data_IF_788288971186
#
_entry.id   IF_788288971186
#
_cell.length_a   1.000
_cell.length_b   1.000
_cell.length_c   1.000
_cell.angle_alpha   90.00
_cell.angle_beta   90.00
_cell.angle_gamma   90.00
#
_symmetry.space_group_name_H-M   'P 1'
#
loop_
_entity.id
_entity.type
_entity.pdbx_description
1 polymer ?
#
# COMPACT_ATOMS: atom_id res chain seq x y z
N UNK A 1 -42.20 49.69 -18.04
CA UNK A 1 -43.39 50.02 -16.99
C UNK A 1 -43.61 49.15 -15.44
N UNK A 2 -42.86 49.33 -14.51
CA UNK A 2 -42.63 49.60 -13.15
C UNK A 2 -43.61 48.95 -12.15
N UNK A 3 -43.03 48.10 -11.85
CA UNK A 3 -43.38 47.58 -9.67
C UNK A 3 -44.24 46.71 -9.53
N UNK A 4 -44.71 45.91 -8.50
CA UNK A 4 -43.84 45.82 -7.78
C UNK A 4 -43.53 44.27 -7.18
N UNK A 5 -42.18 43.54 -6.62
CA UNK A 5 -42.19 43.55 -4.90
C UNK A 5 -42.82 42.96 -4.12
N UNK A 6 -42.00 41.77 -3.71
CA UNK A 6 -42.47 40.85 -2.60
C UNK A 6 -41.16 39.84 -2.55
N UNK A 7 -40.90 40.09 -1.12
CA UNK A 7 -39.88 39.12 -0.35
C UNK A 7 -40.00 37.99 0.22
N UNK A 8 -39.84 37.01 0.45
CA UNK A 8 -39.85 36.07 1.75
C UNK A 8 -39.08 34.79 1.31
N UNK A 9 -37.86 34.47 1.57
CA UNK A 9 -37.42 33.73 2.31
C UNK A 9 -37.34 32.75 3.22
N UNK A 10 -36.51 31.52 2.47
CA UNK A 10 -35.79 30.79 3.16
C UNK A 10 -36.00 29.09 3.46
N UNK A 11 -35.93 28.18 3.47
CA UNK A 11 -34.84 27.10 3.64
C UNK A 11 -35.43 25.36 3.34
N UNK A 12 -35.36 25.06 2.56
CA UNK A 12 -34.89 23.28 2.56
C UNK A 12 -34.10 22.69 1.29
N UNK A 13 -32.57 23.36 1.43
CA UNK A 13 -31.83 22.78 0.51
C UNK A 13 -30.53 22.18 0.81
N UNK A 14 -30.11 21.56 2.22
CA UNK A 14 -28.73 22.12 2.79
C UNK A 14 -28.46 20.47 3.16
N UNK A 15 -29.43 19.21 3.43
CA UNK A 15 -29.08 17.96 4.20
C UNK A 15 -28.18 17.34 3.11
N UNK A 16 -28.56 17.31 1.83
CA UNK A 16 -28.25 15.90 1.25
C UNK A 16 -27.08 16.80 -0.09
N UNK A 17 -26.35 17.58 0.53
CA UNK A 17 -24.92 17.38 -0.28
C UNK A 17 -23.76 17.25 1.22
N UNK A 18 -24.33 17.36 2.04
CA UNK A 18 -23.24 16.57 3.26
C UNK A 18 -22.50 15.25 3.67
N UNK A 19 -23.56 14.63 3.00
CA UNK A 19 -23.20 12.97 3.51
C UNK A 19 -22.59 12.22 2.53
N UNK A 20 -22.11 12.46 1.21
CA UNK A 20 -21.90 12.07 0.04
C UNK A 20 -20.23 12.36 -0.01
N UNK A 21 -19.53 12.36 1.31
CA UNK A 21 -17.98 12.86 1.05
C UNK A 21 -17.01 11.79 2.08
N UNK A 22 -17.80 11.44 3.33
CA UNK A 22 -16.95 10.55 3.61
C UNK A 22 -16.80 9.05 4.19
N UNK A 23 -17.16 8.10 3.35
CA UNK A 23 -17.39 6.73 3.84
C UNK A 23 -17.01 6.07 2.09
N UNK A 24 -16.15 5.28 2.41
CA UNK A 24 -16.14 3.89 1.45
C UNK A 24 -17.47 3.00 1.11
N UNK A 25 -18.37 3.52 0.08
CA UNK A 25 -19.84 2.22 -0.70
C UNK A 25 -19.92 1.24 -0.25
N UNK A 26 -19.12 0.51 0.78
CA UNK A 26 -19.02 -1.31 1.30
C UNK A 26 -19.64 -1.12 2.85
N UNK A 27 -19.16 -0.05 3.83
CA UNK A 27 -19.80 -0.64 5.14
C UNK A 27 -21.14 0.07 5.41
N UNK A 28 -21.28 1.08 4.58
CA UNK A 28 -22.88 1.74 4.98
C UNK A 28 -24.16 0.92 4.26
N UNK A 29 -23.74 0.14 3.64
CA UNK A 29 -25.02 -0.95 2.78
C UNK A 29 -24.59 -2.30 3.48
N UNK A 30 -23.47 -2.64 4.02
CA UNK A 30 -23.96 -3.37 5.18
C UNK A 30 -24.64 -3.47 6.47
N UNK A 31 -24.57 -2.08 6.90
CA UNK A 31 -25.08 -1.83 7.99
C UNK A 31 -26.55 -1.55 7.72
N UNK A 32 -26.99 -0.78 6.82
CA UNK A 32 -28.67 -0.92 6.47
C UNK A 32 -29.09 -2.56 6.21
N UNK A 33 -28.37 -3.38 5.60
CA UNK A 33 -28.67 -4.64 5.32
C UNK A 33 -28.81 -5.33 6.56
N UNK A 34 -28.03 -5.71 7.34
CA UNK A 34 -28.12 -5.65 9.06
C UNK A 34 -29.53 -5.12 9.62
N UNK A 35 -29.73 -3.95 9.62
CA UNK A 35 -30.65 -3.52 9.97
C UNK A 35 -31.74 -3.29 9.69
N UNK A 36 -32.34 -3.58 8.28
CA UNK A 36 -33.50 -4.41 7.18
C UNK A 36 -33.55 -6.05 7.99
N UNK A 37 -32.72 -6.38 7.68
CA UNK A 37 -32.30 -8.07 8.31
C UNK A 37 -32.80 -8.77 9.54
N UNK A 38 -33.02 -7.73 10.67
CA UNK A 38 -33.46 -7.98 11.69
C UNK A 38 -34.38 -7.75 12.02
N UNK A 39 -35.08 -6.62 11.40
CA UNK A 39 -36.68 -5.86 11.92
C UNK A 39 -37.69 -6.58 10.77
N UNK A 40 -36.98 -7.35 9.68
CA UNK A 40 -37.71 -8.08 9.02
C UNK A 40 -38.04 -9.50 9.77
N UNK A 41 -37.04 -9.77 10.43
CA UNK A 41 -36.32 -11.37 11.09
C UNK A 41 -37.50 -11.53 12.05
N UNK A 42 -37.88 -10.59 13.02
CA UNK A 42 -38.31 -10.14 14.08
C UNK A 42 -39.96 -10.03 13.92
N UNK A 43 -40.17 -9.43 12.76
CA UNK A 43 -41.65 -9.27 12.34
C UNK A 43 -42.24 -10.79 11.96
N UNK A 44 -41.29 -11.46 11.21
CA UNK A 44 -41.58 -12.86 10.63
C UNK A 44 -41.97 -13.79 12.24
N UNK A 45 -40.69 -13.70 13.02
CA UNK A 45 -40.94 -14.79 14.43
C UNK A 45 -42.11 -14.24 15.17
N UNK A 46 -42.90 -12.64 15.24
CA UNK A 46 -43.90 -12.69 15.57
C UNK A 46 -45.25 -13.07 14.74
N UNK A 47 -45.10 -13.39 13.64
CA UNK A 47 -45.77 -14.31 12.57
C UNK A 47 -46.26 -15.39 12.50
N UNK A 48 -44.74 -16.17 12.77
CA UNK A 48 -44.83 -17.82 13.15
C UNK A 48 -45.56 -17.93 14.84
N UNK A 49 -45.00 -17.40 15.51
CA UNK A 49 -45.44 -17.55 17.18
C UNK A 49 -47.22 -17.54 17.40
N UNK A 50 -47.94 -16.89 16.15
CA UNK A 50 -49.37 -16.96 16.31
C UNK A 50 -50.37 -18.25 15.70
N UNK A 51 -49.06 -18.85 14.83
CA UNK A 51 -49.66 -20.11 14.68
C UNK A 51 -49.52 -21.33 15.06
N UNK A 52 -48.88 -21.53 16.30
CA UNK A 52 -48.51 -22.48 16.73
C UNK A 52 -49.47 -22.71 17.99
N UNK A 53 -50.36 -21.92 18.38
CA UNK A 53 -51.42 -21.71 19.47
C UNK A 53 -53.03 -21.44 18.66
N UNK A 54 -53.62 -22.68 18.40
CA UNK A 54 -54.71 -22.54 17.65
C UNK A 54 -55.46 -21.87 18.34
N UNK A 55 -55.86 -20.41 18.13
CA UNK A 55 -56.66 -19.82 18.34
C UNK A 55 -57.79 -19.49 17.10
N UNK A 56 -58.83 -19.92 16.91
CA UNK A 56 -59.97 -19.63 16.51
C UNK A 56 -60.09 -18.40 15.85
N UNK A 57 -60.00 -17.42 14.44
CA UNK A 57 -60.57 -16.54 14.10
C UNK A 57 -61.79 -15.85 14.08
N UNK A 58 -62.58 -15.86 15.56
CA UNK A 58 -63.73 -14.82 15.54
C UNK A 58 -63.63 -13.69 16.47
N UNK A 59 -64.23 -12.71 15.39
CA UNK A 59 -64.53 -11.33 15.09
C UNK A 59 -63.54 -10.25 15.21
N UNK A 60 -63.28 -10.14 13.57
CA UNK A 60 -62.79 -8.63 13.65
C UNK A 60 -63.93 -7.97 14.27
N UNK A 61 -63.14 -6.84 14.61
CA UNK A 61 -63.99 -6.17 15.61
C UNK A 61 -64.77 -4.92 15.04
N UNK A 62 -65.66 -5.12 14.56
CA UNK A 62 -66.51 -3.88 13.87
C UNK A 62 -67.27 -3.38 14.94
N UNK A 63 -66.38 -2.77 16.15
CA UNK A 63 -66.91 -2.17 16.93
C UNK A 63 -66.18 0.02 16.53
N UNK A 64 -65.47 0.16 15.36
CA UNK A 64 -65.58 1.32 15.06
C UNK A 64 -66.37 2.00 13.83
N UNK A 65 -67.72 1.30 13.87
CA UNK A 65 -68.60 1.63 12.84
C UNK A 65 -70.10 1.51 13.60
N UNK A 66 -70.10 0.95 14.86
CA UNK A 66 -71.30 1.15 15.73
C UNK A 66 -72.12 2.23 16.78
N UNK A 67 -71.26 3.34 16.74
CA UNK A 67 -71.48 4.83 17.02
C UNK A 67 -71.95 5.51 16.03
N UNK A 68 -72.48 5.67 15.03
CA UNK A 68 -72.99 6.39 14.13
C UNK A 68 -73.98 5.96 13.68
N UNK A 69 -75.16 6.29 14.90
CA UNK A 69 -76.72 6.13 14.47
C UNK A 69 -77.23 7.25 13.47
N UNK A 70 -77.37 6.91 12.20
CA UNK A 70 -77.84 7.20 10.77
C UNK A 70 -79.39 6.28 10.64
N UNK A 71 -79.92 6.64 11.65
CA UNK A 71 -81.49 6.08 11.36
C UNK A 71 -82.61 7.29 11.75
N UNK A 72 -82.50 8.22 10.93
CA UNK A 72 -83.74 8.20 10.68
C UNK A 72 -83.52 9.53 9.05
N UNK A 73 -83.51 9.70 8.20
CA UNK A 73 -84.03 10.58 7.39
C UNK A 73 -84.07 10.10 5.92
N UNK A 74 -84.88 9.85 4.86
CA UNK A 74 -85.36 9.37 3.77
C UNK A 74 -84.61 10.44 2.90
N UNK A 75 -83.58 9.51 1.85
CA UNK A 75 -82.50 10.38 1.19
C UNK A 75 -83.59 10.62 0.09
N UNK A 76 -84.15 12.69 0.03
CA UNK A 76 -84.50 12.97 -0.71
C UNK A 76 -83.01 13.52 -1.54
N UNK A 77 -82.82 13.59 -3.08
CA UNK A 77 -81.79 14.34 -3.73
C UNK A 77 -81.94 15.72 -3.51
N UNK A 78 -80.60 16.30 -3.74
CA UNK A 78 -80.28 17.61 -4.03
C UNK A 78 -80.14 18.41 -2.69
N UNK A 79 -78.83 18.99 -2.04
CA UNK A 79 -78.71 20.01 -2.35
C UNK A 79 -77.32 20.81 -1.72
N UNK A 80 -76.34 20.71 -2.12
CA UNK A 80 -74.81 21.75 -1.49
C UNK A 80 -74.24 20.84 -0.70
N UNK A 81 -73.28 19.75 -1.08
CA UNK A 81 -71.91 19.01 -0.68
C UNK A 81 -70.58 19.72 -0.53
N UNK A 82 -70.78 21.34 -0.25
CA UNK A 82 -69.47 21.52 0.39
C UNK A 82 -69.29 21.97 1.34
N UNK A 83 -70.23 22.64 2.33
CA UNK A 83 -70.51 22.68 3.90
C UNK A 83 -70.45 21.40 4.69
N UNK A 84 -71.05 20.66 3.98
CA UNK A 84 -71.18 18.99 5.00
C UNK A 84 -70.12 17.81 4.88
N UNK A 85 -69.31 18.41 3.77
CA UNK A 85 -68.04 17.88 3.64
C UNK A 85 -66.46 18.54 4.69
N UNK A 86 -66.94 19.84 4.53
CA UNK A 86 -65.81 21.01 5.45
C UNK A 86 -66.05 20.19 6.64
N UNK A 87 -67.81 20.61 6.73
CA UNK A 87 -67.88 19.95 8.95
C UNK A 87 -67.06 18.88 9.47
N UNK A 88 -67.44 17.47 8.02
CA UNK A 88 -66.91 16.30 8.41
C UNK A 88 -65.21 16.57 8.68
N UNK A 89 -64.90 16.75 7.75
CA UNK A 89 -63.42 17.15 7.93
C UNK A 89 -62.61 17.77 8.71
N UNK A 90 -63.36 18.82 9.53
CA UNK A 90 -62.67 19.34 10.52
C UNK A 90 -63.16 18.51 11.87
N UNK A 91 -64.12 18.02 11.84
CA UNK A 91 -64.72 17.12 13.22
C UNK A 91 -63.55 15.72 12.90
N UNK A 92 -63.43 15.30 11.85
CA UNK A 92 -62.19 14.16 11.83
C UNK A 92 -60.66 14.72 12.22
N UNK A 93 -60.62 15.76 11.70
CA UNK A 93 -58.99 16.65 12.33
C UNK A 93 -59.08 16.56 13.45
N UNK A 94 -60.25 17.25 14.44
CA UNK A 94 -60.29 17.39 15.82
C UNK A 94 -60.25 16.27 16.71
N UNK A 95 -61.19 15.29 15.89
CA UNK A 95 -61.17 13.56 16.81
C UNK A 95 -59.44 13.22 17.00
N UNK A 96 -59.06 13.34 15.53
CA UNK A 96 -57.41 12.79 15.49
C UNK A 96 -56.11 13.83 16.08
N UNK A 97 -56.33 14.95 16.29
CA UNK A 97 -55.54 15.96 17.15
C UNK A 97 -55.96 15.58 18.52
N UNK A 98 -57.68 15.02 19.14
CA UNK A 98 -57.66 14.74 20.30
C UNK A 98 -57.56 13.03 20.49
N UNK A 99 -56.94 12.70 19.57
CA UNK A 99 -56.63 11.05 19.41
C UNK A 99 -55.26 11.05 20.04
N UNK A 100 -53.77 12.18 19.03
CA UNK A 100 -52.82 12.66 19.68
C UNK A 100 -52.35 12.69 21.06
N UNK A 101 -53.17 14.02 21.07
CA UNK A 101 -53.45 14.70 22.42
C UNK A 101 -53.20 13.32 23.92
N UNK A 102 -54.80 12.33 22.93
CA UNK A 102 -54.94 11.02 24.57
C UNK A 102 -54.67 10.07 24.38
N UNK A 103 -53.40 9.75 23.81
CA UNK A 103 -52.22 8.96 23.82
C UNK A 103 -51.78 8.76 25.33
N UNK A 104 -52.66 8.17 25.92
CA UNK A 104 -52.05 8.20 27.81
C UNK A 104 -50.65 7.75 27.52
N UNK A 105 -49.46 8.33 28.31
CA UNK A 105 -48.08 7.77 28.68
C UNK A 105 -48.40 6.55 28.98
N UNK A 106 -47.93 5.69 28.54
CA UNK A 106 -47.60 4.33 29.10
C UNK A 106 -46.81 4.35 30.17
N UNK A 107 -47.58 3.42 31.03
CA UNK A 107 -46.98 3.33 32.23
C UNK A 107 -45.71 2.54 32.44
N UNK A 108 -44.56 3.51 32.68
CA UNK A 108 -42.88 3.04 32.71
C UNK A 108 -42.87 2.89 34.17
N UNK A 109 -42.03 1.55 34.53
CA UNK A 109 -41.32 1.11 35.63
C UNK A 109 -40.85 2.19 36.62
N UNK A 110 -40.39 2.87 37.54
CA UNK A 110 -39.45 3.02 38.06
C UNK A 110 -38.14 2.93 38.01
N UNK A 111 -38.19 1.78 37.58
CA UNK A 111 -36.53 0.89 37.30
C UNK A 111 -36.21 1.23 36.13
N UNK A 112 -37.27 1.13 34.88
CA UNK A 112 -37.23 1.54 33.69
C UNK A 112 -37.21 3.55 33.08
N UNK A 113 -37.57 4.21 34.04
CA UNK A 113 -37.62 5.77 33.79
C UNK A 113 -35.61 5.53 34.77
N UNK A 114 -35.03 4.92 35.60
CA UNK A 114 -33.80 5.25 35.88
C UNK A 114 -32.95 4.50 34.82
N UNK A 115 -33.54 3.88 33.52
CA UNK A 115 -32.40 3.22 32.79
C UNK A 115 -32.33 3.98 31.82
N UNK A 116 -33.61 4.10 31.77
CA UNK A 116 -33.97 5.93 30.80
C UNK A 116 -32.87 7.00 30.90
N UNK A 117 -33.26 7.20 31.88
CA UNK A 117 -32.11 8.45 32.41
C UNK A 117 -30.81 7.87 32.27
N UNK A 118 -30.68 7.28 32.65
CA UNK A 118 -28.66 6.42 32.85
C UNK A 118 -28.29 6.46 31.26
N UNK A 119 -29.41 5.99 30.26
CA UNK A 119 -29.13 5.45 28.64
C UNK A 119 -29.27 6.79 28.10
N UNK A 120 -29.31 7.74 28.44
CA UNK A 120 -30.14 9.28 28.00
C UNK A 120 -28.84 9.90 28.76
N UNK A 121 -28.28 9.81 29.69
CA UNK A 121 -26.77 10.61 30.11
C UNK A 121 -25.58 10.49 29.90
N UNK A 122 -25.67 8.69 29.41
CA UNK A 122 -24.37 8.12 28.66
C UNK A 122 -24.21 8.49 27.27
N UNK A 123 -25.62 8.71 26.18
CA UNK A 123 -25.45 9.30 25.39
C UNK A 123 -25.22 10.39 25.05
N UNK A 124 -25.59 11.55 26.28
CA UNK A 124 -25.33 13.05 26.38
C UNK A 124 -23.45 12.95 26.68
N UNK A 125 -23.39 11.98 27.49
CA UNK A 125 -21.43 12.00 27.75
C UNK A 125 -20.90 11.60 26.44
N UNK A 126 -21.34 10.19 25.63
CA UNK A 126 -20.43 9.99 24.25
C UNK A 126 -21.08 11.36 23.78
N UNK A 127 -21.30 12.08 23.28
CA UNK A 127 -22.03 13.62 22.57
C UNK A 127 -21.00 14.74 22.76
N UNK A 128 -20.81 14.98 24.27
CA UNK A 128 -20.21 15.78 24.87
C UNK A 128 -19.08 15.74 24.56
N UNK A 129 -18.03 14.14 25.02
CA UNK A 129 -16.76 13.57 24.29
C UNK A 129 -16.44 13.78 22.82
N UNK A 130 -17.05 13.37 22.45
CA UNK A 130 -17.15 13.18 21.00
C UNK A 130 -16.87 14.48 20.13
N UNK A 131 -17.36 15.70 20.66
CA UNK A 131 -17.82 17.15 20.78
C UNK A 131 -16.31 17.73 20.93
N UNK A 132 -16.18 17.09 22.17
CA UNK A 132 -14.34 18.19 23.02
C UNK A 132 -13.22 17.11 21.98
N UNK A 133 -13.58 15.79 21.90
CA UNK A 133 -12.77 15.12 20.78
C UNK A 133 -12.38 15.74 19.52
N UNK A 134 -13.53 15.75 19.07
CA UNK A 134 -13.49 16.47 17.74
C UNK A 134 -12.81 18.30 17.44
N UNK A 135 -12.85 19.01 18.57
CA UNK A 135 -12.60 19.99 18.78
C UNK A 135 -11.28 20.55 19.21
N UNK A 136 -10.71 18.93 19.54
CA UNK A 136 -9.23 18.97 20.36
C UNK A 136 -8.32 18.45 19.02
N UNK A 137 -9.39 17.78 18.56
CA UNK A 137 -8.62 17.40 17.30
C UNK A 137 -8.29 18.11 15.73
N UNK A 138 -9.39 18.79 16.06
CA UNK A 138 -9.48 19.88 15.15
C UNK A 138 -8.44 21.29 15.56
N UNK A 139 -7.80 21.45 16.28
CA UNK A 139 -6.97 22.29 16.97
C UNK A 139 -6.14 22.84 15.95
N UNK A 140 -5.31 23.93 16.03
CA UNK A 140 -3.71 24.17 15.43
C UNK A 140 -3.09 23.62 15.88
N UNK A 141 -1.88 23.37 14.78
CA UNK A 141 -0.50 22.19 14.51
C UNK A 141 0.05 23.41 15.61
N UNK A 142 0.76 22.42 16.12
CA UNK A 142 2.16 22.99 17.18
C UNK A 142 3.60 23.31 15.99
N UNK A 143 4.47 24.08 16.11
CA UNK A 143 5.64 24.46 15.30
C UNK A 143 6.35 23.11 15.19
N UNK A 144 6.49 22.32 16.27
CA UNK A 144 6.95 21.02 16.27
C UNK A 144 6.20 19.85 15.26
N UNK A 145 4.83 20.08 15.46
CA UNK A 145 4.41 19.19 14.79
C UNK A 145 4.12 19.41 13.43
N UNK A 146 4.55 20.90 13.39
CA UNK A 146 4.46 20.91 11.60
C UNK A 146 5.53 20.37 11.11
N UNK A 147 6.97 20.35 11.65
CA UNK A 147 7.92 20.16 11.29
C UNK A 147 8.03 18.59 10.52
N UNK A 148 7.01 17.59 11.83
CA UNK A 148 7.15 16.24 11.10
C UNK A 148 6.16 15.99 10.37
N UNK A 149 4.92 16.90 9.91
CA UNK A 149 3.76 16.32 9.10
C UNK A 149 4.29 17.24 7.66
N UNK A 150 5.57 17.57 7.51
CA UNK A 150 5.85 18.52 6.08
C UNK A 150 5.85 17.31 4.84
N UNK A 151 5.06 16.56 4.99
CA UNK A 151 4.75 15.42 4.15
C UNK A 151 3.60 15.90 3.64
N UNK A 152 2.72 16.41 4.57
CA UNK A 152 1.20 16.23 4.09
C UNK A 152 0.77 18.11 3.64
N UNK A 153 0.34 17.70 2.30
CA UNK A 153 0.49 18.79 1.04
C UNK A 153 -0.61 20.36 1.96
N UNK A 154 0.48 21.26 2.02
CA UNK A 154 -0.31 22.68 2.78
C UNK A 154 -1.81 23.16 2.53
N UNK A 155 -2.46 23.10 1.38
CA UNK A 155 -3.53 22.97 1.38
C UNK A 155 -4.82 22.40 2.48
N UNK A 156 -4.15 21.34 3.14
CA UNK A 156 -5.54 20.68 3.80
C UNK A 156 -5.22 21.24 5.42
N UNK A 157 -4.02 22.03 5.87
CA UNK A 157 -3.60 22.49 7.33
C UNK A 157 -4.59 23.59 7.46
N UNK A 158 -4.71 24.47 6.95
CA UNK A 158 -5.53 25.95 7.27
C UNK A 158 -6.91 25.39 7.91
N UNK A 159 -7.49 24.66 7.51
CA UNK A 159 -9.14 24.92 7.73
C UNK A 159 -9.43 23.60 9.22
N UNK A 160 -10.60 24.22 10.22
CA UNK A 160 -10.52 22.92 10.76
C UNK A 160 -10.89 21.39 10.39
N UNK A 161 -11.81 21.63 9.54
CA UNK A 161 -12.01 20.15 9.42
C UNK A 161 -10.87 19.63 8.25
N UNK A 162 -10.25 20.03 7.66
CA UNK A 162 -8.79 19.43 6.93
C UNK A 162 -8.27 18.91 8.41
N UNK A 163 -7.61 19.81 9.32
CA UNK A 163 -7.32 19.67 10.30
C UNK A 163 -7.68 18.02 11.17
N UNK A 164 -8.70 18.08 11.51
CA UNK A 164 -9.15 17.19 11.95
C UNK A 164 -9.27 15.50 11.13
N UNK A 165 -9.27 15.57 9.71
CA UNK A 165 -9.53 14.77 9.01
C UNK A 165 -8.09 14.63 8.85
N UNK A 166 -6.88 15.42 8.77
CA UNK A 166 -5.58 14.38 8.69
C UNK A 166 -5.31 14.29 10.00
N UNK A 167 -5.70 14.51 11.17
CA UNK A 167 -5.38 13.59 12.37
C UNK A 167 -5.75 12.57 12.30
N UNK A 168 -7.07 12.40 12.39
CA UNK A 168 -8.01 10.96 11.64
C UNK A 168 -7.49 10.10 11.11
N UNK A 169 -7.01 10.52 9.84
CA UNK A 169 -6.29 9.58 9.03
C UNK A 169 -4.90 9.33 9.67
N UNK A 170 -4.15 10.10 10.07
CA UNK A 170 -2.90 9.88 10.73
C UNK A 170 -3.44 8.65 11.80
N UNK A 171 -4.48 8.80 12.85
CA UNK A 171 -4.66 7.47 13.72
C UNK A 171 -4.70 6.22 12.61
N UNK A 172 -4.65 6.29 11.54
CA UNK A 172 -5.44 5.08 10.82
C UNK A 172 -3.85 5.06 10.11
N UNK A 173 -3.32 5.56 9.92
CA UNK A 173 -1.76 5.85 8.95
C UNK A 173 -1.05 4.92 9.40
N UNK A 174 -0.58 4.33 10.83
CA UNK A 174 -0.29 3.27 11.26
C UNK A 174 -0.58 1.92 11.09
N UNK A 175 -1.91 1.69 10.72
CA UNK A 175 -2.03 0.68 9.54
C UNK A 175 -1.79 0.41 8.40
N UNK A 176 -1.22 1.46 7.84
CA UNK A 176 -1.44 1.12 6.04
C UNK A 176 0.25 1.97 5.94
N UNK A 177 0.86 2.20 6.52
CA UNK A 177 2.51 3.05 6.28
C UNK A 177 3.09 1.80 6.78
N UNK A 178 4.50 2.02 6.97
CA UNK A 178 5.53 1.02 6.99
C UNK A 178 5.71 1.26 8.46
N UNK A 179 6.01 0.20 9.00
CA UNK A 179 6.56 0.61 11.16
C UNK A 179 7.90 1.46 10.91
N UNK A 180 8.16 1.92 9.85
CA UNK A 180 9.85 2.63 9.81
C UNK A 180 9.71 3.82 8.89
N UNK A 181 9.68 5.05 9.13
CA UNK A 181 9.90 6.36 8.20
C UNK A 181 11.57 6.13 7.12
N UNK A 182 12.33 5.22 7.25
CA UNK A 182 13.37 5.27 6.51
C UNK A 182 13.51 3.59 6.25
N UNK A 183 13.65 2.70 5.42
CA UNK A 183 13.81 1.31 5.71
C UNK A 183 14.82 0.77 5.51
N UNK A 184 15.62 1.64 4.74
CA UNK A 184 17.56 1.47 4.89
C UNK A 184 18.42 2.77 5.69
N UNK A 185 19.52 2.14 6.45
CA UNK A 185 20.24 3.05 7.61
C UNK A 185 20.56 4.11 6.18
N UNK A 186 21.12 5.08 6.37
CA UNK A 186 22.15 6.15 5.72
C UNK A 186 23.46 5.20 4.87
N UNK A 187 23.73 5.81 4.00
CA UNK A 187 24.90 5.31 3.16
C UNK A 187 25.97 5.56 3.77
N UNK A 188 26.60 4.30 3.42
CA UNK A 188 28.04 4.36 4.37
C UNK A 188 29.25 5.66 3.28
N UNK A 189 29.86 6.38 3.70
CA UNK A 189 30.52 7.29 3.28
C UNK A 189 31.39 6.64 2.28
N UNK A 190 31.60 7.49 1.30
CA UNK A 190 32.99 7.07 -0.13
C UNK A 190 33.73 6.60 0.27
N UNK A 191 34.81 5.81 -0.20
CA UNK A 191 34.25 5.41 -1.01
C UNK A 191 33.21 3.84 -1.11
N UNK A 192 33.09 3.72 0.02
CA UNK A 192 32.36 2.23 0.18
C UNK A 192 31.23 1.75 -0.20
N UNK A 193 30.43 3.26 -0.74
CA UNK A 193 29.04 3.34 -1.23
C UNK A 193 28.95 2.91 -2.78
N UNK A 194 27.94 1.94 -3.01
CA UNK A 194 27.47 1.90 -4.37
C UNK A 194 26.67 2.79 -4.90
N UNK A 195 26.65 3.14 -6.14
CA UNK A 195 26.22 4.46 -7.04
C UNK A 195 24.69 4.24 -7.13
N UNK A 196 24.58 2.87 -7.25
CA UNK A 196 22.86 2.21 -7.32
C UNK A 196 22.34 1.34 -6.72
N UNK A 197 21.56 1.48 -6.37
CA UNK A 197 20.48 0.44 -5.53
C UNK A 197 19.51 -0.42 -6.47
N UNK A 198 19.69 -1.80 -6.35
CA UNK A 198 19.38 -2.71 -7.09
C UNK A 198 17.95 -3.47 -6.03
N UNK A 199 16.58 -2.98 -6.46
CA UNK A 199 15.58 -3.76 -5.70
C UNK A 199 14.79 -5.06 -6.16
N UNK A 200 15.37 -6.49 -5.54
CA UNK A 200 15.04 -7.79 -6.27
C UNK A 200 13.78 -8.33 -5.20
N UNK A 201 12.57 -8.35 -6.22
CA UNK A 201 11.48 -9.23 -5.62
C UNK A 201 12.31 -10.88 -5.48
N UNK A 202 11.55 -11.47 -4.25
CA UNK A 202 12.11 -13.39 -4.12
C UNK A 202 11.14 -13.86 -5.13
N UNK A 203 9.93 -13.72 -4.68
CA UNK A 203 9.27 -15.11 -5.14
C UNK A 203 8.55 -14.89 -6.89
N UNK A 204 8.76 -16.00 -7.42
CA UNK A 204 8.49 -16.16 -9.21
C UNK A 204 9.63 -15.17 -9.30
N UNK A 205 10.76 -14.12 -8.76
CA UNK A 205 11.74 -13.82 -9.68
C UNK A 205 13.13 -14.44 -9.38
N UNK A 206 13.40 -14.87 -8.39
CA UNK A 206 14.48 -15.26 -8.16
C UNK A 206 14.52 -16.76 -7.69
N UNK A 207 13.39 -17.38 -6.78
CA UNK A 207 12.68 -18.43 -6.63
C UNK A 207 11.27 -18.78 -6.87
N UNK A 208 11.09 -19.90 -6.53
CA UNK A 208 9.67 -20.71 -7.47
C UNK A 208 9.67 -21.37 -6.12
N UNK A 209 8.28 -21.27 -5.29
CA UNK A 209 8.35 -22.61 -4.23
C UNK A 209 7.01 -23.13 -5.04
N UNK A 210 6.57 -24.65 -5.07
CA UNK A 210 6.12 -25.54 -5.17
C UNK A 210 5.38 -25.96 -4.22
N UNK A 211 4.18 -26.70 -3.90
CA UNK A 211 3.90 -27.49 -2.34
C UNK A 211 3.54 -28.41 -3.21
N UNK A 212 3.84 -30.08 -2.97
CA UNK A 212 3.46 -30.98 -3.09
C UNK A 212 3.04 -32.24 -1.67
N UNK A 213 1.77 -32.62 -1.57
CA UNK A 213 1.80 -33.65 -0.67
C UNK A 213 2.55 -34.74 0.11
N UNK A 214 3.23 -34.89 -0.72
CA UNK A 214 4.51 -36.03 -0.37
C UNK A 214 6.07 -35.26 0.23
N UNK A 215 6.05 -33.89 -0.81
CA UNK A 215 7.52 -33.17 -0.19
C UNK A 215 7.19 -32.07 0.56
N UNK A 216 5.51 -31.51 0.67
CA UNK A 216 5.37 -30.22 1.41
C UNK A 216 5.80 -29.11 0.66
N UNK A 217 6.53 -27.78 1.51
CA UNK A 217 7.26 -26.94 0.68
C UNK A 217 8.37 -27.14 -0.63
N UNK A 218 8.80 -27.25 -1.11
CA UNK A 218 9.80 -27.38 -1.95
C UNK A 218 10.34 -25.87 -3.16
N UNK A 219 11.09 -25.59 -2.68
CA UNK A 219 12.10 -23.95 -3.50
C UNK A 219 13.48 -24.30 -4.49
N UNK A 220 12.39 -24.04 -5.56
CA UNK A 220 13.87 -24.22 -6.62
C UNK A 220 14.60 -22.81 -7.14
N UNK A 221 15.67 -23.08 -7.02
CA UNK A 221 16.39 -21.33 -7.47
C UNK A 221 16.42 -21.24 -8.93
N UNK A 222 16.70 -19.96 -8.96
CA UNK A 222 16.34 -19.63 -10.85
C UNK A 222 17.86 -19.90 -11.25
N UNK A 223 17.78 -20.71 -12.56
CA UNK A 223 19.45 -20.84 -13.34
C UNK A 223 20.05 -19.64 -13.18
N UNK A 224 21.09 -19.63 -13.14
CA UNK A 224 21.93 -18.00 -13.18
C UNK A 224 21.89 -17.47 -12.19
N UNK A 225 20.77 -17.75 -11.12
CA UNK A 225 21.09 -16.49 -9.80
C UNK A 225 22.11 -16.85 -9.18
N UNK A 226 22.63 -16.96 -8.51
CA UNK A 226 24.11 -17.06 -7.98
C UNK A 226 25.43 -16.14 -8.52
N UNK A 227 25.26 -16.47 -9.84
CA UNK A 227 26.06 -15.53 -10.76
C UNK A 227 25.74 -13.91 -10.85
N UNK A 228 24.13 -14.03 -11.06
CA UNK A 228 23.48 -12.78 -10.82
C UNK A 228 23.46 -11.40 -9.76
N UNK A 229 23.38 -12.51 -8.55
CA UNK A 229 23.67 -11.70 -7.09
C UNK A 229 25.27 -11.43 -7.15
N UNK A 230 26.29 -12.41 -7.33
CA UNK A 230 27.99 -12.25 -7.25
C UNK A 230 28.32 -11.33 -7.86
N UNK A 231 28.02 -11.39 -9.65
CA UNK A 231 28.42 -10.44 -9.94
C UNK A 231 27.86 -8.70 -9.91
N UNK A 232 26.97 -8.89 -9.92
CA UNK A 232 25.57 -7.59 -9.33
C UNK A 232 26.23 -6.56 -8.35
N UNK A 233 26.71 -7.70 -7.29
CA UNK A 233 27.08 -6.72 -6.08
C UNK A 233 28.29 -5.98 -6.23
N UNK A 234 29.21 -6.46 -7.02
CA UNK A 234 30.25 -4.98 -7.02
C UNK A 234 29.82 -3.60 -7.74
N UNK A 235 28.26 -3.66 -8.46
CA UNK A 235 28.09 -2.47 -9.17
C UNK A 235 27.15 -1.78 -8.03
N UNK A 236 25.93 -2.54 -7.77
CA UNK A 236 24.89 -2.37 -7.32
C UNK A 236 24.80 -2.21 -5.74
N UNK A 237 24.19 -2.30 -4.78
CA UNK A 237 23.55 -2.02 -3.46
C UNK A 237 22.12 -3.00 -3.84
N UNK A 238 22.69 -4.23 -3.61
CA UNK A 238 21.48 -5.23 -4.19
C UNK A 238 20.64 -5.61 -2.67
N UNK A 239 19.39 -5.08 -2.76
CA UNK A 239 18.33 -5.21 -1.48
C UNK A 239 17.06 -5.94 -2.26
N UNK A 240 16.78 -7.29 -1.09
CA UNK A 240 15.83 -7.97 -1.88
C UNK A 240 14.26 -7.57 -0.78
N UNK A 241 13.27 -7.29 -1.68
CA UNK A 241 12.36 -6.28 -1.28
C UNK A 241 10.73 -7.38 -1.51
N UNK A 242 10.63 -8.54 -0.49
CA UNK A 242 9.94 -9.70 -0.83
C UNK A 242 8.37 -9.25 0.13
N UNK A 243 7.26 -9.58 -0.60
CA UNK A 243 5.98 -8.82 0.11
C UNK A 243 5.51 -10.43 0.67
N UNK A 244 6.70 -11.36 1.31
CA UNK A 244 6.89 -12.65 2.18
C UNK A 244 6.92 -11.94 3.25
N UNK A 245 6.91 -12.74 4.41
CA UNK A 245 7.02 -12.51 5.72
C UNK A 245 8.22 -12.70 6.73
N UNK A 246 8.97 -11.68 7.28
CA UNK A 246 9.72 -12.25 7.43
C UNK A 246 10.65 -13.61 7.88
N UNK A 247 9.59 -14.50 8.55
CA UNK A 247 9.90 -15.62 9.24
C UNK A 247 9.62 -16.75 8.17
N UNK A 248 9.67 -16.42 6.78
CA UNK A 248 9.56 -17.77 5.70
C UNK A 248 10.62 -17.07 5.04
N UNK A 249 11.06 -15.73 4.72
CA UNK A 249 12.41 -15.48 3.68
C UNK A 249 13.31 -15.35 4.48
N UNK A 250 13.69 -15.32 5.33
CA UNK A 250 14.75 -14.96 6.44
C UNK A 250 15.73 -15.82 6.00
N UNK A 251 15.03 -17.72 6.34
CA UNK A 251 16.15 -18.76 5.95
C UNK A 251 16.20 -19.07 4.64
N UNK A 252 15.64 -18.26 3.69
CA UNK A 252 15.60 -18.87 2.45
C UNK A 252 16.75 -17.36 1.83
N UNK A 253 16.89 -16.26 2.32
CA UNK A 253 17.90 -15.49 1.65
C UNK A 253 19.24 -15.86 2.33
N UNK A 254 19.39 -16.71 3.72
CA UNK A 254 19.91 -16.83 4.08
C UNK A 254 21.11 -18.00 3.84
N UNK A 255 19.86 -19.10 2.71
CA UNK A 255 20.55 -20.21 2.13
C UNK A 255 20.83 -19.87 0.76
N UNK A 256 20.62 -18.71 -0.01
CA UNK A 256 20.90 -18.06 -1.61
C UNK A 256 22.01 -17.06 -1.05
N UNK A 257 22.53 -16.67 -0.11
CA UNK A 257 23.50 -16.02 0.24
C UNK A 257 24.19 -15.90 1.43
N UNK A 258 24.86 -17.27 1.82
CA UNK A 258 25.66 -17.98 2.74
C UNK A 258 26.90 -17.43 3.48
N UNK A 259 27.16 -16.59 2.35
CA UNK A 259 28.53 -15.76 2.98
C UNK A 259 28.03 -14.27 3.28
N UNK A 260 26.73 -13.79 3.07
CA UNK A 260 26.43 -12.09 3.27
C UNK A 260 27.29 -11.46 2.72
N UNK A 261 27.54 -11.59 1.37
CA UNK A 261 28.39 -11.06 0.60
C UNK A 261 27.95 -10.06 -0.54
N UNK A 262 26.79 -10.82 -1.02
CA UNK A 262 26.01 -10.08 -1.91
C UNK A 262 25.16 -9.35 -2.18
N UNK A 263 24.36 -9.55 -0.68
CA UNK A 263 22.85 -8.69 -0.65
C UNK A 263 23.23 -8.18 0.77
N UNK A 264 22.86 -6.39 0.65
CA UNK A 264 23.03 -5.34 1.29
C UNK A 264 22.27 -5.13 2.71
N UNK A 265 20.36 -5.51 2.08
CA UNK A 265 19.36 -5.63 2.90
C UNK A 265 18.35 -6.63 2.39
N UNK A 266 17.74 -6.87 3.14
CA UNK A 266 16.65 -7.40 3.22
C UNK A 266 15.20 -6.58 3.55
N UNK A 267 14.34 -6.60 2.99
CA UNK A 267 12.74 -6.01 3.27
C UNK A 267 11.78 -7.15 3.42
N UNK A 268 10.87 -6.74 4.10
CA UNK A 268 9.82 -7.89 4.11
C UNK A 268 8.07 -7.34 4.30
N UNK A 269 7.40 -8.16 3.75
CA UNK A 269 6.09 -7.78 3.88
C UNK A 269 5.86 -6.57 4.62
N UNK A 270 6.63 -6.60 6.21
CA UNK A 270 6.42 -5.11 7.26
C UNK A 270 6.95 -4.14 6.77
N UNK A 271 7.52 -3.81 5.50
CA UNK A 271 8.04 -2.66 4.85
C UNK A 271 7.37 -2.11 4.02
N UNK A 272 6.20 -3.01 3.51
CA UNK A 272 4.95 -2.44 2.32
C UNK A 272 3.96 -2.02 2.75
N UNK A 273 3.43 -1.06 1.81
CA UNK A 273 2.09 -0.32 2.23
C UNK A 273 1.33 -1.09 1.80
N UNK A 274 -0.18 -1.32 2.69
CA UNK A 274 -0.98 -1.61 2.14
C UNK A 274 -2.32 -0.48 1.72
N UNK A 275 -2.52 -0.77 0.71
CA UNK A 275 -3.11 0.54 -0.34
C UNK A 275 -4.39 -0.16 -1.65
N UNK A 276 -4.97 -0.15 -0.91
CA UNK A 276 -6.60 -0.14 -1.56
C UNK A 276 -6.74 -1.67 -1.82
N UNK A 277 -6.10 -2.70 -0.93
CA UNK A 277 -6.46 -4.09 -1.05
C UNK A 277 -5.08 -4.45 -1.54
N UNK A 278 -4.13 -3.88 -1.94
CA UNK A 278 -2.80 -4.46 -2.55
C UNK A 278 -1.65 -3.93 -1.45
N UNK A 279 -0.59 -4.87 -1.96
CA UNK A 279 0.94 -4.12 -1.07
C UNK A 279 1.44 -3.72 -2.63
N UNK A 280 2.05 -2.49 -1.81
CA UNK A 280 2.90 -1.78 -2.56
C UNK A 280 4.15 -1.63 -2.22
N UNK A 281 5.24 -1.65 -2.93
CA UNK A 281 6.68 -1.42 -2.05
C UNK A 281 7.40 0.12 -2.79
N UNK A 282 6.85 0.40 -1.64
CA UNK A 282 7.01 2.19 -1.83
C UNK A 282 8.43 2.12 -2.03
N UNK A 283 9.43 3.13 -2.89
CA UNK A 283 10.94 3.31 -3.16
C UNK A 283 11.15 4.59 -2.21
N UNK A 284 9.93 5.29 -1.68
CA UNK A 284 10.62 6.60 -1.40
C UNK A 284 10.74 6.67 -0.25
N UNK A 285 10.31 5.29 0.51
CA UNK A 285 11.17 4.95 2.22
C UNK A 285 12.66 4.60 1.70
N UNK A 286 13.08 4.12 1.06
CA UNK A 286 14.46 2.94 0.46
C UNK A 286 15.66 4.35 0.94
N UNK A 287 15.19 5.48 1.31
CA UNK A 287 16.41 6.16 1.80
C UNK A 287 17.52 6.47 0.67
N UNK A 288 17.16 6.59 -0.44
CA UNK A 288 17.88 6.11 -1.78
C UNK A 288 17.74 7.33 -3.03
N UNK A 289 17.96 7.90 -3.45
CA UNK A 289 17.94 8.79 -4.59
C UNK A 289 17.00 7.91 -5.30
N UNK A 290 15.86 8.53 -6.12
CA UNK A 290 15.10 7.69 -7.10
C UNK A 290 15.66 7.61 -8.37
N UNK A 291 16.53 8.34 -8.83
CA UNK A 291 17.19 8.36 -9.69
C UNK A 291 18.08 7.76 -10.48
N UNK A 292 18.46 6.69 -9.10
CA UNK A 292 19.15 5.67 -8.57
C UNK A 292 18.92 4.16 -8.61
N UNK A 293 17.74 3.82 -8.47
CA UNK A 293 17.04 3.32 -7.70
C UNK A 293 16.33 2.25 -9.06
N UNK A 294 16.56 0.77 -8.89
CA UNK A 294 15.77 -0.18 -10.22
C UNK A 294 15.15 -1.15 -9.22
N UNK A 295 14.29 -1.35 -9.60
CA UNK A 295 13.45 -2.49 -8.97
C UNK A 295 12.84 -3.47 -10.32
N UNK A 296 13.57 -4.69 -10.03
CA UNK A 296 12.98 -6.11 -10.40
C UNK A 296 12.13 -6.84 -10.08
N UNK A 297 10.98 -6.60 -9.98
CA UNK A 297 9.28 -7.26 -9.85
C UNK A 297 8.54 -7.93 -10.61
N UNK A 298 7.74 -8.63 -10.29
CA UNK A 298 6.93 -9.93 -11.46
C UNK A 298 5.83 -9.26 -11.06
N UNK A 299 5.17 -8.23 -10.18
CA UNK A 299 3.97 -7.90 -10.05
C UNK A 299 3.63 -6.46 -10.06
N UNK A 300 2.78 -6.42 -11.06
CA UNK A 300 2.60 -4.96 -11.32
C UNK A 300 1.94 -4.08 -9.93
N UNK A 301 1.38 -4.59 -9.20
CA UNK A 301 0.98 -3.97 -8.35
C UNK A 301 2.09 -3.53 -6.74
N UNK A 302 3.15 -4.27 -6.97
CA UNK A 302 3.95 -3.86 -6.01
C UNK A 302 5.07 -2.84 -6.25
N UNK A 303 4.90 -2.48 -8.03
CA UNK A 303 5.19 -0.93 -8.09
C UNK A 303 4.97 0.02 -8.56
N UNK A 304 3.51 -0.09 -8.50
CA UNK A 304 2.42 0.91 -8.61
C UNK A 304 2.39 2.48 -8.47
N UNK A 305 3.24 2.72 -7.63
CA UNK A 305 3.62 4.18 -6.95
C UNK A 305 4.59 4.76 -7.67
N UNK A 306 5.68 3.89 -8.44
CA UNK A 306 6.87 4.48 -8.89
C UNK A 306 7.54 3.10 -10.35
N UNK A 307 6.32 3.36 -11.55
CA UNK A 307 6.46 2.41 -12.39
C UNK A 307 7.68 3.06 -13.53
N UNK A 308 8.26 4.00 -13.37
CA UNK A 308 9.37 4.42 -13.86
C UNK A 308 11.07 3.95 -13.82
N UNK A 309 10.38 3.25 -12.25
CA UNK A 309 11.71 2.42 -11.67
C UNK A 309 11.79 1.43 -11.87
N UNK A 310 10.53 0.70 -12.02
CA UNK A 310 10.14 -0.56 -12.49
C UNK A 310 10.68 -1.21 -14.25
N UNK A 311 11.33 -2.60 -13.81
CA UNK A 311 11.60 -3.27 -14.55
C UNK A 311 10.53 -4.56 -14.83
N UNK A 312 9.25 -4.98 -15.37
CA UNK A 312 8.51 -6.10 -15.15
C UNK A 312 9.14 -7.02 -15.66
N UNK A 313 8.75 -7.90 -15.13
CA UNK A 313 10.05 -9.65 -15.47
C UNK A 313 8.48 -10.87 -15.14
N UNK A 314 8.71 -11.35 -16.19
CA UNK A 314 7.80 -12.75 -16.24
C UNK A 314 7.90 -13.42 -15.33
N UNK A 315 6.88 -14.10 -14.97
CA UNK A 315 6.68 -14.84 -13.56
C UNK A 315 7.80 -16.42 -13.83
N UNK A 316 8.42 -16.42 -13.30
CA UNK A 316 9.16 -17.91 -13.14
C UNK A 316 8.94 -19.14 -12.72
N UNK A 317 8.41 -20.15 -12.88
CA UNK A 317 7.70 -21.24 -12.87
C UNK A 317 8.79 -22.49 -12.74
N UNK A 318 9.60 -22.21 -12.23
CA UNK A 318 10.88 -23.18 -12.72
C UNK A 318 11.52 -24.27 -13.28
N UNK A 319 11.35 -23.33 -14.80
CA UNK A 319 12.14 -23.95 -15.77
C UNK A 319 13.25 -24.03 -16.01
N UNK A 320 14.24 -25.03 -16.24
CA UNK A 320 15.71 -25.14 -15.73
C UNK A 320 16.45 -24.51 -17.13
N UNK A 321 15.90 -24.11 -18.33
CA UNK A 321 16.28 -23.49 -19.90
C UNK A 321 16.50 -21.96 -19.26
N UNK A 322 15.58 -21.47 -18.38
CA UNK A 322 15.57 -20.03 -18.31
C UNK A 322 16.95 -19.36 -18.15
N UNK A 323 17.02 -18.37 -19.00
CA UNK A 323 18.10 -17.82 -18.97
C UNK A 323 17.95 -15.67 -18.68
N UNK A 324 16.47 -15.86 -18.37
CA UNK A 324 16.28 -14.68 -18.04
C UNK A 324 17.16 -13.51 -17.37
N UNK A 325 17.26 -13.59 -16.34
CA UNK A 325 18.24 -13.29 -15.16
C UNK A 325 19.53 -12.93 -16.09
N UNK A 326 20.46 -14.03 -16.44
CA UNK A 326 21.66 -13.72 -16.92
C UNK A 326 21.41 -12.91 -18.29
N UNK A 327 20.67 -12.58 -18.60
CA UNK A 327 20.48 -11.95 -20.35
C UNK A 327 20.17 -10.77 -19.35
N UNK A 328 19.69 -10.19 -18.43
CA UNK A 328 19.47 -8.74 -17.88
C UNK A 328 20.83 -8.05 -17.47
N UNK A 329 22.24 -9.29 -17.01
CA UNK A 329 23.24 -8.24 -16.38
C UNK A 329 24.38 -8.05 -17.66
N UNK A 330 24.16 -7.63 -18.95
CA UNK A 330 24.87 -6.60 -19.70
C UNK A 330 23.96 -5.21 -19.45
N UNK A 331 22.62 -4.96 -19.34
CA UNK A 331 22.26 -4.04 -19.60
C UNK A 331 22.07 -3.40 -18.17
N UNK A 332 22.04 -4.01 -17.31
CA UNK A 332 22.29 -3.60 -15.63
C UNK A 332 23.66 -3.10 -15.49
N UNK A 333 24.97 -3.89 -16.15
CA UNK A 333 26.05 -3.43 -16.04
C UNK A 333 25.90 -2.24 -16.91
N UNK A 334 25.67 -2.05 -18.33
CA UNK A 334 25.78 -0.99 -18.81
C UNK A 334 25.64 0.44 -18.46
N UNK A 335 24.53 0.28 -17.57
CA UNK A 335 23.74 1.31 -16.67
C UNK A 335 24.77 1.78 -15.56
N UNK A 336 25.51 1.21 -14.53
CA UNK A 336 26.32 1.26 -13.62
C UNK A 336 27.71 1.74 -14.50
N UNK A 337 28.32 1.19 -15.54
CA UNK A 337 29.74 1.25 -15.85
C UNK A 337 29.30 2.66 -16.67
N UNK A 338 28.71 3.40 -17.01
CA UNK A 338 28.44 4.68 -17.26
C UNK A 338 28.35 5.85 -16.95
N UNK A 339 27.74 5.03 -15.71
CA UNK A 339 27.63 6.43 -14.46
C UNK A 339 25.91 7.27 -15.09
N UNK A 340 25.25 6.74 -15.88
CA UNK A 340 24.25 7.33 -15.98
C UNK A 340 23.38 7.92 -14.61
N UNK A 341 23.12 9.27 -15.19
CA UNK A 341 22.52 10.53 -13.97
C UNK A 341 21.47 9.98 -13.76
N UNK A 342 20.72 9.69 -14.79
CA UNK A 342 18.32 8.87 -14.19
C UNK A 342 18.70 7.91 -15.23
N UNK A 343 18.12 6.83 -14.15
CA UNK A 343 17.96 5.13 -15.06
C UNK A 343 16.71 5.31 -15.22
N UNK A 344 15.54 6.43 -15.30
CA UNK A 344 13.72 6.29 -15.23
C UNK A 344 14.10 6.67 -16.93
N UNK A 345 14.23 7.48 -17.75
CA UNK A 345 14.47 7.78 -18.99
C UNK A 345 15.00 6.41 -19.82
N UNK A 346 16.19 5.93 -19.56
CA UNK A 346 17.08 5.05 -20.08
C UNK A 346 15.89 3.56 -19.77
N UNK A 347 15.09 2.90 -18.77
CA UNK A 347 14.42 2.27 -18.99
C UNK A 347 12.81 2.24 -19.56
N UNK A 348 12.70 3.67 -19.30
CA UNK A 348 11.13 3.89 -20.32
C UNK A 348 11.53 4.19 -21.74
N UNK A 349 12.61 3.93 -22.49
CA UNK A 349 13.58 3.89 -23.81
C UNK A 349 12.64 2.29 -24.50
N UNK A 350 12.88 1.07 -23.39
CA UNK A 350 12.54 -0.21 -23.39
C UNK A 350 11.21 -0.56 -23.42
N UNK A 351 10.45 0.50 -22.88
CA UNK A 351 9.05 -0.41 -22.79
C UNK A 351 8.33 -0.55 -23.58
N UNK A 352 7.57 -1.98 -23.34
CA UNK A 352 6.88 -2.82 -24.34
C UNK A 352 7.80 -3.80 -25.38
N UNK A 353 9.70 -4.05 -25.46
CA UNK A 353 10.54 -4.40 -25.56
C UNK A 353 11.18 -5.34 -24.91
N UNK A 354 11.28 -6.32 -25.46
CA UNK A 354 12.28 -7.12 -24.75
C UNK A 354 13.46 -6.89 -24.16
N UNK A 355 14.37 -6.22 -23.51
CA UNK A 355 15.20 -5.49 -22.90
C UNK A 355 16.53 -6.27 -23.15
N UNK A 356 16.45 -7.84 -22.78
CA UNK A 356 18.16 -8.18 -23.68
C UNK A 356 18.11 -8.15 -24.75
N UNK A 357 16.84 -8.29 -25.49
CA UNK A 357 17.31 -8.39 -27.18
C UNK A 357 17.16 -6.84 -27.56
N UNK A 358 16.96 -6.01 -27.21
CA UNK A 358 17.00 -5.05 -27.84
C UNK A 358 18.43 -4.19 -27.45
N UNK A 359 18.56 -4.66 -26.02
CA UNK A 359 20.04 -4.59 -25.96
C UNK A 359 21.31 -4.98 -26.47
N UNK A 360 21.36 -6.35 -26.31
CA UNK A 360 22.13 -6.86 -27.44
C UNK A 360 22.41 -6.16 -29.08
N UNK A 361 21.16 -6.27 -29.32
CA UNK A 361 20.75 -5.54 -30.63
C UNK A 361 21.65 -3.96 -30.68
N UNK A 362 21.12 -3.10 -30.01
CA UNK A 362 22.20 -1.93 -29.74
C UNK A 362 23.57 -1.88 -29.59
N UNK A 363 23.90 -2.75 -28.41
CA UNK A 363 25.54 -3.34 -28.04
C UNK A 363 26.07 -3.46 -29.74
N UNK A 364 25.46 -4.46 -30.27
CA UNK A 364 25.65 -4.50 -31.69
C UNK A 364 26.66 -3.53 -32.48
N UNK A 365 25.16 -2.78 -32.78
CA UNK A 365 24.87 -1.06 -33.41
C UNK A 365 26.10 -0.42 -32.92
N UNK A 366 26.23 0.13 -31.82
CA UNK A 366 27.52 0.68 -31.20
C UNK A 366 28.60 -0.22 -31.43
N UNK A 367 28.95 -1.37 -31.57
CA UNK A 367 30.16 -1.83 -31.88
C UNK A 367 30.77 -1.62 -33.63
N UNK A 368 29.30 -1.96 -34.46
CA UNK A 368 29.86 -1.51 -35.56
C UNK A 368 30.09 -0.45 -35.96
N UNK A 369 29.69 0.62 -35.37
CA UNK A 369 29.66 1.84 -36.06
C UNK A 369 31.11 2.76 -35.44
N UNK A 370 31.34 1.80 -34.08
CA UNK A 370 33.07 2.10 -33.76
C UNK A 370 33.89 2.03 -34.49
N UNK A 371 33.77 0.56 -34.66
CA UNK A 371 34.56 0.00 -35.95
C UNK A 371 34.63 0.83 -37.19
N UNK A 372 33.59 1.47 -37.75
CA UNK A 372 33.63 2.02 -39.00
C UNK A 372 34.33 2.96 -38.97
N UNK A 373 33.96 3.80 -37.79
CA UNK A 373 34.52 5.28 -38.04
C UNK A 373 35.86 5.09 -37.71
N UNK A 374 36.87 4.16 -36.75
CA UNK A 374 38.01 3.88 -36.68
C UNK A 374 38.98 3.15 -37.66
N UNK A 375 38.23 2.50 -38.54
CA UNK A 375 38.32 1.94 -40.37
C UNK A 375 38.72 3.62 -40.99
N UNK A 376 37.96 4.64 -40.61
CA UNK A 376 37.64 5.51 -41.40
C UNK A 376 39.09 6.27 -40.98
N UNK A 377 39.01 6.41 -39.84
CA UNK A 377 40.11 7.25 -39.24
C UNK A 377 41.86 6.97 -39.72
N UNK A 378 41.60 5.09 -39.92
CA UNK A 378 42.86 4.77 -40.30
C UNK A 378 43.14 4.73 -41.76
N UNK A 379 41.92 4.60 -42.58
CA UNK A 379 42.12 5.15 -43.95
C UNK A 379 42.74 6.63 -44.24
N UNK A 380 42.06 7.95 -43.34
CA UNK A 380 42.41 9.11 -43.60
C UNK A 380 43.89 9.43 -42.97
N UNK A 381 44.10 8.53 -41.89
CA UNK A 381 45.16 8.94 -40.94
C UNK A 381 46.51 8.58 -42.28
N UNK A 382 46.94 9.45 -42.77
CA UNK A 382 47.91 9.45 -44.29
C UNK A 382 49.15 8.41 -43.87
N UNK A 383 49.32 7.34 -44.22
CA UNK A 383 50.69 6.14 -44.34
C UNK A 383 51.84 6.70 -43.69
N UNK A 384 51.84 8.18 -43.99
CA UNK A 384 53.46 8.78 -44.50
C UNK A 384 53.56 9.38 -43.01
N UNK A 385 52.72 10.07 -42.28
CA UNK A 385 52.67 10.16 -40.92
C UNK A 385 53.01 10.28 -39.69
N UNK A 386 52.23 8.43 -39.70
CA UNK A 386 52.69 7.58 -39.22
C UNK A 386 53.72 6.82 -39.20
N UNK A 387 54.27 6.82 -40.40
CA UNK A 387 55.67 6.39 -40.97
C UNK A 387 56.97 7.19 -40.53
N UNK A 388 56.50 8.38 -40.89
CA UNK A 388 57.58 9.25 -39.92
C UNK A 388 57.34 9.84 -38.31
N UNK A 389 56.55 9.81 -38.03
CA UNK A 389 56.58 10.31 -36.49
C UNK A 389 56.79 8.58 -35.23
N UNK A 390 56.65 7.51 -35.68
CA UNK A 390 56.93 6.50 -35.19
C UNK A 390 57.12 4.94 -35.39
N UNK A 391 58.30 5.38 -36.31
CA UNK A 391 59.63 4.44 -36.84
C UNK A 391 59.28 2.82 -36.67
N UNK A 392 58.84 2.31 -38.18
CA UNK A 392 58.70 0.86 -37.66
C UNK A 392 58.29 -0.15 -37.16
N UNK A 393 57.92 0.34 -35.57
CA UNK A 393 57.03 -0.51 -34.95
C UNK A 393 55.31 -0.42 -35.58
N UNK A 394 54.89 -1.69 -36.03
CA UNK A 394 53.52 -1.94 -36.33
C UNK A 394 53.24 -2.23 -35.36
N UNK A 395 52.20 -1.04 -34.58
CA UNK A 395 51.27 -1.53 -33.37
C UNK A 395 50.76 -2.79 -34.04
N UNK A 396 49.84 -3.57 -33.34
CA UNK A 396 49.34 -5.17 -33.64
C UNK A 396 47.61 -4.14 -34.30
N UNK A 397 47.12 -4.54 -35.32
CA UNK A 397 45.97 -4.26 -35.39
C UNK A 397 44.85 -4.71 -34.65
N UNK A 398 44.77 -4.06 -33.95
CA UNK A 398 43.57 -4.65 -32.56
C UNK A 398 42.30 -3.08 -32.78
N UNK A 399 41.28 -3.78 -33.43
CA UNK A 399 40.25 -3.04 -32.95
C UNK A 399 39.70 -2.43 -31.55
N UNK A 400 39.61 -0.82 -31.43
CA UNK A 400 39.32 -0.42 -30.59
C UNK A 400 38.61 -1.25 -29.60
N UNK A 401 38.67 -1.37 -28.41
CA UNK A 401 37.35 -2.11 -27.63
C UNK A 401 36.34 -0.98 -26.95
N UNK A 402 34.94 -1.42 -26.64
CA UNK A 402 34.51 -0.13 -26.08
C UNK A 402 34.67 -0.06 -24.82
N UNK A 403 34.87 0.99 -24.04
CA UNK A 403 35.42 1.32 -22.92
C UNK A 403 34.07 0.63 -21.84
N UNK A 404 32.96 0.07 -22.07
CA UNK A 404 32.41 -1.38 -21.42
C UNK A 404 32.47 -2.24 -21.69
N UNK A 405 33.05 -2.82 -22.35
CA UNK A 405 33.64 -4.31 -22.73
C UNK A 405 35.51 -4.23 -22.04
N UNK A 406 35.95 -3.08 -21.56
CA UNK A 406 37.25 -3.33 -20.50
C UNK A 406 36.51 -3.16 -19.45
N UNK A 407 35.82 -2.81 -19.14
CA UNK A 407 35.18 -2.53 -17.72
C UNK A 407 34.29 -4.02 -17.37
N UNK A 408 33.86 -4.70 -18.18
CA UNK A 408 33.24 -6.48 -18.24
C UNK A 408 34.28 -6.99 -17.93
N UNK A 409 35.38 -7.00 -18.53
CA UNK A 409 36.68 -7.63 -18.75
C UNK A 409 37.05 -7.78 -17.11
N UNK A 410 37.47 -6.19 -16.82
CA UNK A 410 37.63 -6.01 -15.42
C UNK A 410 36.80 -6.72 -14.21
N UNK A 411 35.75 -6.37 -14.77
CA UNK A 411 34.72 -7.10 -13.58
C UNK A 411 34.69 -8.60 -13.71
N UNK A 412 34.78 -8.98 -14.72
CA UNK A 412 34.82 -10.86 -14.74
C UNK A 412 36.05 -11.61 -14.26
N UNK A 413 37.49 -10.62 -14.72
CA UNK A 413 38.78 -10.89 -13.51
C UNK A 413 38.27 -10.88 -12.07
N UNK A 414 37.81 -9.96 -11.73
CA UNK A 414 37.54 -9.41 -10.46
C UNK A 414 36.66 -10.79 -9.62
N UNK A 415 35.35 -11.06 -10.26
CA UNK A 415 34.73 -11.77 -10.09
C UNK A 415 35.05 -13.34 -9.89
N UNK A 416 35.92 -13.51 -10.93
CA UNK A 416 37.24 -15.09 -10.54
C UNK A 416 37.77 -14.88 -9.28
N UNK A 417 38.86 -14.18 -9.50
CA UNK A 417 39.54 -13.69 -8.51
C UNK A 417 38.65 -14.55 -7.22
N UNK A 418 37.18 -13.37 -6.60
CA UNK A 418 36.61 -13.68 -5.44
C UNK A 418 35.92 -14.91 -5.59
N UNK A 419 35.65 -15.63 -6.54
CA UNK A 419 35.57 -16.41 -6.63
C UNK A 419 36.89 -18.35 -6.09
N UNK A 420 37.68 -17.65 -6.00
CA UNK A 420 38.82 -18.15 -6.19
C UNK A 420 38.58 -17.79 -4.86
N UNK A 421 38.67 -16.97 -3.94
CA UNK A 421 39.09 -16.20 -2.70
C UNK A 421 37.87 -17.45 -2.02
N UNK A 422 36.63 -17.22 -2.18
CA UNK A 422 35.66 -18.01 -2.12
C UNK A 422 36.00 -19.67 -1.63
N UNK A 423 37.00 -20.21 -2.85
CA UNK A 423 37.10 -21.49 -2.79
C UNK A 423 37.81 -21.86 -1.61
N UNK A 424 38.67 -21.39 -1.52
CA UNK A 424 40.17 -21.07 -0.26
C UNK A 424 39.49 -20.92 1.09
N UNK A 425 39.02 -19.55 1.72
CA UNK A 425 38.45 -19.43 2.62
C UNK A 425 37.14 -19.60 2.72
N UNK A 426 35.90 -20.10 2.20
CA UNK A 426 34.83 -20.20 2.28
C UNK A 426 34.11 -20.80 3.92
N UNK A 427 35.03 -21.56 4.23
CA UNK A 427 34.48 -22.23 5.09
C UNK A 427 34.71 -21.52 6.65
N UNK A 428 35.72 -21.03 6.42
CA UNK A 428 36.40 -20.10 7.76
C UNK A 428 35.41 -18.95 7.63
N UNK A 429 35.29 -18.44 6.67
CA UNK A 429 33.86 -16.93 6.67
C UNK A 429 32.59 -17.76 7.32
N UNK A 430 32.04 -19.05 6.71
CA UNK A 430 30.89 -19.82 7.29
C UNK A 430 30.77 -19.84 8.85
N UNK A 431 32.19 -20.44 9.46
CA UNK A 431 32.18 -20.74 10.70
C UNK A 431 31.93 -18.89 11.45
N UNK A 432 32.47 -18.02 11.11
CA UNK A 432 32.86 -16.95 11.62
C UNK A 432 31.18 -16.27 11.27
N UNK A 433 30.64 -16.67 10.87
CA UNK A 433 29.87 -15.96 10.18
C UNK A 433 28.31 -16.55 11.98
N UNK A 434 28.81 -17.92 11.43
CA UNK A 434 27.73 -18.98 12.77
C UNK A 434 27.93 -18.40 14.31
N UNK A 435 29.62 -18.00 13.80
CA UNK A 435 29.95 -17.34 15.44
C UNK A 435 28.96 -16.07 16.11
N UNK A 436 29.57 -15.50 14.90
CA UNK A 436 28.34 -14.27 15.11
C UNK A 436 27.05 -14.03 15.19
N UNK A 437 26.18 -14.89 15.06
CA UNK A 437 24.94 -15.71 14.90
C UNK A 437 25.15 -16.09 16.07
N UNK A 438 25.63 -16.83 16.30
CA UNK A 438 25.57 -17.27 17.73
C UNK A 438 25.46 -16.34 18.98
N UNK A 439 26.58 -15.11 18.91
CA UNK A 439 26.75 -14.23 19.87
C UNK A 439 25.56 -13.48 19.58
N UNK A 440 25.24 -12.94 18.51
CA UNK A 440 23.60 -11.81 18.64
C UNK A 440 22.96 -12.82 19.19
N UNK A 441 22.57 -13.75 19.10
CA UNK A 441 21.36 -14.96 20.02
C UNK A 441 21.61 -14.30 21.75
N UNK A 442 22.81 -14.55 21.92
CA UNK A 442 23.00 -14.90 23.59
C UNK A 442 23.47 -13.56 23.86
N UNK A 443 23.42 -12.67 23.19
CA UNK A 443 23.18 -11.28 23.53
C UNK A 443 21.88 -10.52 23.38
N UNK A 444 21.14 -10.96 22.38
CA UNK A 444 19.29 -11.12 22.46
C UNK A 444 18.86 -11.60 23.76
N UNK A 445 19.11 -13.26 24.28
CA UNK A 445 18.96 -13.88 25.44
C UNK A 445 19.37 -12.86 26.27
N UNK A 446 20.16 -12.12 26.64
CA UNK A 446 20.97 -11.26 28.13
C UNK A 446 20.23 -10.20 27.83
N UNK A 447 19.74 -10.03 26.99
CA UNK A 447 18.46 -8.20 26.81
C UNK A 447 17.35 -9.00 27.05
N UNK A 448 16.98 -9.64 27.05
CA UNK A 448 15.42 -10.05 27.19
C UNK A 448 15.60 -10.81 28.56
N UNK A 449 16.62 -11.47 29.14
CA UNK A 449 16.36 -11.48 30.61
C UNK A 449 16.79 -10.62 31.24
N UNK A 450 17.26 -9.66 30.89
CA UNK A 450 17.80 -8.45 32.19
C UNK A 450 16.05 -7.53 31.79
N UNK A 451 15.81 -7.34 31.00
CA UNK A 451 14.19 -6.84 30.76
C UNK A 451 13.14 -7.55 31.31
N UNK A 452 13.09 -8.82 31.85
CA UNK A 452 12.28 -9.68 32.45
C UNK A 452 12.89 -9.59 33.69
N UNK A 453 14.40 -9.56 34.16
CA UNK A 453 14.82 -9.84 35.85
C UNK A 453 15.05 -8.30 36.21
N UNK A 454 15.77 -7.52 35.54
CA UNK A 454 15.80 -6.29 35.93
C UNK A 454 14.58 -4.99 35.41
N UNK A 455 13.78 -5.15 34.81
CA UNK A 455 12.83 -4.46 34.25
C UNK A 455 13.45 -3.68 33.28
N UNK A 456 12.20 -2.39 32.85
CA UNK A 456 12.52 -1.27 31.66
C UNK A 456 13.42 -0.40 32.54
N UNK A 457 15.03 0.14 31.84
CA UNK A 457 15.59 0.87 32.44
C UNK A 457 14.91 2.04 32.23
N UNK A 458 14.28 3.06 33.95
CA UNK A 458 14.39 4.18 33.58
C UNK A 458 15.05 4.88 32.71
N UNK A 459 14.47 6.03 32.11
CA UNK A 459 14.98 7.02 31.36
C UNK A 459 15.98 7.59 31.94
N UNK A 460 16.95 8.16 31.67
CA UNK A 460 18.21 8.57 32.44
C UNK A 460 17.84 10.25 32.52
N UNK A 461 17.30 10.58 33.30
CA UNK A 461 17.43 11.88 33.35
C UNK A 461 18.82 12.61 32.76
N UNK A 462 18.76 13.30 31.74
CA UNK A 462 19.69 14.33 31.71
C UNK A 462 19.81 15.21 32.28
N UNK A 463 20.56 15.49 33.54
CA UNK A 463 21.08 17.20 34.23
C UNK A 463 21.48 17.50 32.96
#
# INVERSE_FOLDING_TARGET
MWRHQGLSICRKNGLNRLLNGFFPYTLTNYIIFKLKGTILNDLKYKWTSLHSRGIHVDSVNMNVLKDIDLRDERFDENISNSSKIMKIKDKMMLILRNKESKKKKEYKSTADLRREKLASYTAWSFIVMGLGGACYMGRKWTDEEIKQSLNAGEKETSTFFGRLKQRTSSLFNYYNEPAFDKLLPDPLPEPYQRRFTLVLDLDDLLIHSEWSREHGWRIAKRPGLDYFLSYLSQYYEIVIFTTQYAATAIPIIQKLDPYRSSLSASLFREATKYVNGKLVKDLSYMNRPLDKIIMLDVNPDSYSFQPDNAIPMEPWKGDLNDKELISLIPFLEYIASMEVSDVRPVIASYKGKHIPTEWALREKMLKDNMKKEWEEQNKNSSSWVSFLLNGTTKRPYQVPQLITDQQRERAQHVYAEYQQYLKDHGEEILNQEKQREREQMSAMKTSINSLIFEGIPKPSEHT
#
